data_IF_123279054909
#
_entry.id   IF_123279054909
#
_cell.length_a   1.000
_cell.length_b   1.000
_cell.length_c   1.000
_cell.angle_alpha   90.00
_cell.angle_beta   90.00
_cell.angle_gamma   90.00
#
_symmetry.space_group_name_H-M   'P 1'
#
loop_
_entity.id
_entity.type
_entity.pdbx_description
1 polymer ?
#
# COMPACT_ATOMS: atom_id res chain seq x y z
N UNK A 1 -17.04 4.29 24.46
CA UNK A 1 -15.97 3.94 22.99
C UNK A 1 -17.12 3.40 21.90
N UNK A 2 -17.42 3.91 20.98
CA UNK A 2 -18.02 3.92 20.02
C UNK A 2 -17.77 2.98 19.03
N UNK A 3 -18.20 1.76 18.66
CA UNK A 3 -17.40 0.83 18.00
C UNK A 3 -17.36 1.32 15.95
N UNK A 4 -18.32 1.94 16.27
CA UNK A 4 -18.45 3.48 14.77
C UNK A 4 -16.84 3.87 14.40
N UNK A 5 -16.51 4.22 15.82
CA UNK A 5 -14.91 4.83 15.51
C UNK A 5 -13.44 3.96 15.48
N UNK A 6 -13.89 2.86 16.36
CA UNK A 6 -12.85 1.76 16.45
C UNK A 6 -12.76 1.47 15.01
N UNK A 7 -14.03 1.13 14.20
CA UNK A 7 -14.29 0.25 12.93
C UNK A 7 -13.54 1.49 11.96
N UNK A 8 -13.57 2.78 11.77
CA UNK A 8 -13.38 3.65 11.11
C UNK A 8 -11.38 3.83 11.51
N UNK A 9 -10.79 3.75 13.05
CA UNK A 9 -9.99 3.76 12.65
C UNK A 9 -8.99 2.34 12.18
N UNK A 10 -9.52 1.19 12.09
CA UNK A 10 -8.93 0.25 11.96
C UNK A 10 -9.03 -0.08 10.12
N UNK A 11 -10.22 0.48 10.04
CA UNK A 11 -10.18 0.81 8.39
C UNK A 11 -9.07 1.39 7.96
N UNK A 12 -9.15 2.84 8.35
CA UNK A 12 -8.13 3.92 8.17
C UNK A 12 -6.68 3.19 8.62
N UNK A 13 -6.05 2.72 9.35
CA UNK A 13 -4.66 1.84 9.58
C UNK A 13 -4.62 0.61 8.53
N UNK A 14 -5.36 0.31 8.29
CA UNK A 14 -5.26 -0.93 7.34
C UNK A 14 -5.35 -0.47 5.89
N UNK A 15 -6.18 0.65 5.85
CA UNK A 15 -5.84 1.13 4.40
C UNK A 15 -4.34 1.91 3.97
N UNK A 16 -4.06 2.76 5.07
CA UNK A 16 -2.56 2.98 5.73
C UNK A 16 -1.82 2.04 5.29
N UNK A 17 -1.82 0.74 5.90
CA UNK A 17 -0.50 -0.40 5.73
C UNK A 17 -0.30 -1.16 4.48
N UNK A 18 -1.57 -0.66 3.80
CA UNK A 18 -1.70 -1.40 2.10
C UNK A 18 -1.55 -0.52 1.21
N UNK A 19 -1.49 1.02 1.51
CA UNK A 19 -0.91 1.72 0.41
C UNK A 19 0.74 1.76 0.62
N UNK A 20 1.07 1.43 1.77
CA UNK A 20 2.66 1.24 2.21
C UNK A 20 2.87 0.21 1.74
N UNK A 21 2.34 -1.21 1.77
CA UNK A 21 2.50 -2.37 1.05
C UNK A 21 2.62 -2.39 -0.76
N UNK A 22 1.81 -2.14 -1.43
CA UNK A 22 1.57 -1.68 -3.22
C UNK A 22 2.31 -0.55 -3.24
N UNK A 23 2.93 0.73 -2.38
CA UNK A 23 3.72 0.97 -2.76
C UNK A 23 5.40 0.94 -2.41
N UNK A 24 5.55 -0.24 -1.38
CA UNK A 24 6.39 -1.10 -0.96
C UNK A 24 6.49 -2.55 -2.51
N UNK A 25 5.83 -2.81 -3.00
CA UNK A 25 5.88 -3.60 -4.13
C UNK A 25 6.56 -3.01 -5.88
N UNK A 26 5.54 -1.76 -5.31
CA UNK A 26 5.99 -0.92 -6.92
C UNK A 26 7.73 -0.69 -7.03
N UNK A 27 8.23 -0.36 -5.73
CA UNK A 27 9.28 0.77 -5.32
C UNK A 27 10.27 -0.30 -5.04
N UNK A 28 10.10 -1.72 -4.81
CA UNK A 28 11.17 -2.93 -4.62
C UNK A 28 11.26 -3.26 -5.18
N UNK A 29 10.50 -3.21 -6.78
CA UNK A 29 10.35 -4.28 -7.90
C UNK A 29 11.65 -3.08 -8.88
N UNK A 30 11.66 -1.40 -8.75
CA UNK A 30 12.18 -0.52 -9.50
C UNK A 30 13.56 0.00 -9.04
N UNK A 31 13.10 -0.28 -7.03
CA UNK A 31 14.29 0.13 -6.48
C UNK A 31 15.35 -0.29 -5.99
N UNK A 32 14.85 -1.61 -5.80
CA UNK A 32 15.40 -2.18 -5.28
C UNK A 32 16.10 -3.70 -6.54
N UNK A 33 15.86 -3.43 -7.88
CA UNK A 33 16.14 -4.20 -9.00
C UNK A 33 17.64 -4.23 -9.29
N UNK A 34 18.71 -3.48 -8.49
CA UNK A 34 20.21 -3.94 -8.52
C UNK A 34 20.75 -3.81 -7.50
N UNK A 35 22.03 -4.38 -6.81
CA UNK A 35 22.58 -4.06 -6.05
C UNK A 35 23.11 -2.83 -5.66
N UNK A 36 22.84 -2.09 -3.99
CA UNK A 36 23.62 -0.93 -4.05
C UNK A 36 24.61 -1.61 -3.20
N UNK A 37 25.73 -0.50 -3.12
CA UNK A 37 27.20 -0.64 -2.38
C UNK A 37 26.97 0.36 -1.23
N UNK A 38 25.85 1.11 -0.63
CA UNK A 38 25.51 1.69 0.50
C UNK A 38 24.25 1.97 0.10
N UNK A 39 23.68 2.22 1.82
CA UNK A 39 22.36 2.79 2.69
C UNK A 39 21.61 3.73 1.88
N UNK A 40 22.82 4.57 1.21
CA UNK A 40 23.16 5.99 0.82
C UNK A 40 22.07 5.92 -0.08
N UNK A 41 23.11 5.21 -1.28
CA UNK A 41 22.71 5.00 -2.90
C UNK A 41 21.41 4.67 -2.71
N UNK A 42 20.76 3.32 -1.68
CA UNK A 42 19.80 2.56 -1.81
C UNK A 42 18.40 3.65 -1.64
N UNK A 43 18.58 4.53 -0.63
CA UNK A 43 17.75 5.79 -0.20
C UNK A 43 17.42 6.59 -1.71
N UNK A 44 18.76 7.16 -2.16
CA UNK A 44 18.37 7.87 -3.40
C UNK A 44 18.21 7.23 -4.81
N UNK A 45 18.32 6.05 -4.73
CA UNK A 45 16.79 5.29 -5.70
C UNK A 45 15.77 5.08 -5.20
N UNK A 46 15.44 5.16 -3.84
CA UNK A 46 14.24 4.96 -3.63
C UNK A 46 13.39 6.09 -3.75
N UNK A 47 13.80 7.14 -3.34
CA UNK A 47 13.17 8.55 -3.65
C UNK A 47 12.85 9.02 -5.09
N UNK A 48 13.66 8.19 -5.86
CA UNK A 48 13.99 8.79 -7.33
C UNK A 48 12.90 8.13 -8.01
N UNK A 49 12.58 6.71 -7.82
CA UNK A 49 11.64 5.55 -7.58
C UNK A 49 10.11 5.80 -6.99
N UNK A 50 10.06 6.77 -6.25
CA UNK A 50 9.22 7.31 -5.41
C UNK A 50 8.27 8.36 -6.64
N UNK A 51 9.69 9.32 -6.81
CA UNK A 51 9.44 9.92 -7.73
C UNK A 51 8.62 10.25 -9.63
N UNK A 52 8.86 8.48 -9.66
CA UNK A 52 8.71 8.41 -10.69
C UNK A 52 7.13 7.47 -10.77
N UNK A 53 6.45 7.25 -9.67
CA UNK A 53 5.58 6.59 -9.49
C UNK A 53 4.01 6.86 -10.60
N UNK A 54 3.54 6.70 -11.80
CA UNK A 54 2.83 7.81 -12.18
C UNK A 54 1.64 7.85 -11.62
N UNK A 55 0.65 8.92 -11.93
CA UNK A 55 -0.45 9.15 -10.68
C UNK A 55 -1.44 8.53 -11.46
N UNK A 56 -2.13 7.66 -12.59
CA UNK A 56 -2.80 6.56 -12.85
C UNK A 56 -2.76 5.30 -11.58
N UNK A 57 -1.33 5.17 -11.38
CA UNK A 57 -1.13 4.09 -10.19
C UNK A 57 -1.71 4.29 -9.05
N UNK A 58 -1.41 5.61 -8.45
CA UNK A 58 -2.04 5.74 -7.27
C UNK A 58 -3.65 5.79 -7.36
N UNK A 59 -4.27 6.35 -8.54
CA UNK A 59 -5.59 6.91 -8.82
C UNK A 59 -6.29 5.61 -8.71
N UNK A 60 -5.56 4.37 -9.85
CA UNK A 60 -6.35 2.83 -9.50
C UNK A 60 -6.05 2.47 -8.08
N UNK A 61 -5.37 2.77 -7.26
CA UNK A 61 -4.80 1.91 -6.12
C UNK A 61 -6.10 2.92 -5.09
N UNK A 62 -6.68 4.59 -5.50
CA UNK A 62 -7.70 4.45 -4.30
C UNK A 62 -9.66 3.63 -5.19
N UNK A 63 -9.44 4.19 -6.00
CA UNK A 63 -10.43 3.35 -6.89
C UNK A 63 -11.02 1.89 -6.57
N UNK A 64 -9.53 1.18 -6.30
CA UNK A 64 -9.75 -0.36 -6.08
C UNK A 64 -9.69 -0.28 -4.15
N UNK A 65 -9.70 0.83 -3.36
CA UNK A 65 -9.55 0.38 -2.00
C UNK A 65 -11.17 0.11 -2.14
N UNK A 66 -12.70 0.94 -1.97
CA UNK A 66 -13.95 0.66 -2.00
C UNK A 66 -14.04 -1.20 -2.05
N UNK A 67 -13.43 -1.48 -3.14
CA UNK A 67 -13.78 -3.29 -3.37
C UNK A 67 -12.85 -3.82 -2.58
N UNK A 68 -11.63 -3.60 -2.05
CA UNK A 68 -11.46 -4.28 -0.83
C UNK A 68 -11.65 -4.07 0.08
N UNK A 69 -12.34 -2.80 0.68
CA UNK A 69 -13.31 -2.48 1.56
C UNK A 69 -14.59 -3.65 1.81
N UNK A 70 -15.01 -3.67 0.52
CA UNK A 70 -16.75 -4.61 0.39
C UNK A 70 -15.74 -5.90 0.65
N UNK A 71 -14.48 -6.75 0.04
CA UNK A 71 -13.99 -7.50 0.20
C UNK A 71 -13.42 -8.37 2.07
N UNK A 72 -13.53 -6.81 2.56
CA UNK A 72 -13.19 -7.09 4.15
C UNK A 72 -14.03 -7.30 4.75
N UNK A 73 -14.97 -6.44 4.17
CA UNK A 73 -16.67 -6.96 4.92
C UNK A 73 -17.28 -8.10 5.26
N UNK A 74 -17.47 -9.05 3.46
CA UNK A 74 -17.47 -9.76 2.94
C UNK A 74 -16.84 -11.08 3.54
N UNK A 75 -15.98 -11.18 4.18
CA UNK A 75 -14.69 -12.04 4.59
C UNK A 75 -15.22 -11.88 6.44
N UNK A 76 -15.90 -11.07 6.65
CA UNK A 76 -15.54 -10.91 8.13
C UNK A 76 -14.90 -10.35 8.59
N UNK A 77 -14.32 -9.33 8.65
CA UNK A 77 -12.64 -8.96 8.96
C UNK A 77 -11.38 -9.32 8.47
N UNK A 78 -11.84 -11.17 8.01
CA UNK A 78 -10.93 -11.75 7.23
C UNK A 78 -9.78 -11.66 6.65
N UNK A 79 -9.08 -12.38 6.34
CA UNK A 79 -7.93 -12.42 5.41
C UNK A 79 -8.37 -12.81 4.09
N UNK A 80 -8.27 -11.72 2.96
CA UNK A 80 -9.21 -11.61 1.71
C UNK A 80 -8.11 -12.01 0.21
N UNK A 81 -7.10 -11.88 0.21
CA UNK A 81 -6.25 -11.86 -0.40
C UNK A 81 -5.51 -12.95 -1.41
N UNK A 82 -5.69 -14.23 -0.91
CA UNK A 82 -4.95 -15.34 -1.20
C UNK A 82 -6.12 -16.45 -1.71
N UNK A 83 -7.23 -16.00 -2.04
CA UNK A 83 -8.49 -17.22 -2.36
C UNK A 83 -8.62 -16.81 -3.74
#
# INVERSE_FOLDING_TARGET
MSVHRILTEDIGAKARKRVKAHGLEYLGGRGCSKPYQSINALKKSLVKAWNKIPQEVIDRAVDDFPKRLQKCIDAGGGHFENK
#
